data_IF_270135027085
#
_entry.id   IF_270135027085
#
_cell.length_a   1.000
_cell.length_b   1.000
_cell.length_c   1.000
_cell.angle_alpha   90.00
_cell.angle_beta   90.00
_cell.angle_gamma   90.00
#
_symmetry.space_group_name_H-M   'P 1'
#
loop_
_entity.id
_entity.type
_entity.pdbx_description
1 polymer ?
#
# COMPACT_ATOMS: atom_id res chain seq x y z
N UNK A 1 21.47 -29.92 -14.49
CA UNK A 1 20.18 -30.10 -15.14
C UNK A 1 19.28 -29.24 -14.87
N UNK A 2 18.69 -28.39 -15.47
CA UNK A 2 17.36 -26.94 -14.56
C UNK A 2 16.48 -28.02 -14.23
N UNK A 3 16.29 -27.90 -12.67
CA UNK A 3 15.26 -27.78 -12.16
C UNK A 3 14.12 -27.30 -12.55
N UNK A 4 13.23 -27.64 -13.34
CA UNK A 4 11.64 -27.59 -13.72
C UNK A 4 10.72 -27.71 -12.93
N UNK A 5 9.66 -26.86 -12.20
CA UNK A 5 8.28 -27.03 -11.49
C UNK A 5 7.39 -28.40 -12.31
N UNK A 6 6.99 -29.24 -11.58
CA UNK A 6 6.38 -30.14 -12.30
C UNK A 6 5.14 -29.59 -12.64
N UNK A 7 4.53 -30.09 -13.40
CA UNK A 7 2.91 -29.78 -13.97
C UNK A 7 2.23 -29.68 -12.85
N UNK A 8 2.17 -30.33 -11.88
CA UNK A 8 1.10 -30.48 -10.47
C UNK A 8 1.84 -28.94 -9.87
N UNK A 9 2.84 -29.12 -9.77
CA UNK A 9 3.44 -27.58 -8.69
C UNK A 9 3.01 -26.29 -9.53
N UNK A 10 2.84 -26.27 -10.72
CA UNK A 10 2.63 -25.23 -11.66
C UNK A 10 0.91 -25.05 -11.52
N UNK A 11 0.41 -26.25 -11.58
CA UNK A 11 -0.92 -25.62 -10.83
C UNK A 11 -1.18 -25.05 -10.03
N UNK A 12 -0.26 -25.46 -8.94
CA UNK A 12 -0.89 -24.95 -7.08
C UNK A 12 -0.32 -23.57 -7.06
N UNK A 13 1.08 -23.51 -7.92
CA UNK A 13 1.52 -22.00 -8.28
C UNK A 13 0.57 -20.95 -8.76
N UNK A 14 -0.47 -21.54 -10.02
CA UNK A 14 -1.51 -20.73 -10.39
C UNK A 14 -2.49 -20.39 -9.73
N UNK A 15 -2.83 -21.82 -9.45
CA UNK A 15 -4.04 -21.06 -8.17
C UNK A 15 -3.79 -20.10 -6.98
N UNK A 16 -2.73 -20.55 -6.89
CA UNK A 16 -2.47 -19.52 -5.37
C UNK A 16 -2.07 -18.06 -5.97
N UNK A 17 -1.65 -17.84 -6.89
CA UNK A 17 -1.16 -16.60 -7.56
C UNK A 17 -2.28 -16.13 -8.08
N UNK A 18 -3.53 -16.44 -8.07
CA UNK A 18 -4.95 -16.22 -8.88
C UNK A 18 -5.33 -15.40 -8.16
N UNK A 19 -5.54 -16.40 -6.73
CA UNK A 19 -6.36 -15.89 -5.83
C UNK A 19 -5.91 -14.66 -4.76
N UNK A 20 -4.47 -14.21 -5.20
CA UNK A 20 -3.86 -13.23 -4.75
C UNK A 20 -4.00 -11.98 -5.33
N UNK A 21 -3.88 -12.04 -6.44
CA UNK A 21 -4.50 -11.65 -8.08
C UNK A 21 -5.49 -10.70 -7.54
N UNK A 22 -6.33 -11.76 -7.29
CA UNK A 22 -8.12 -11.68 -6.92
C UNK A 22 -8.60 -11.07 -5.87
N UNK A 23 -7.91 -11.58 -5.05
CA UNK A 23 -8.24 -10.56 -3.73
C UNK A 23 -7.05 -9.64 -3.56
N UNK A 24 -5.97 -8.89 -4.16
CA UNK A 24 -5.70 -7.65 -4.04
C UNK A 24 -6.44 -6.47 -4.93
N UNK A 25 -6.93 -6.72 -5.68
CA UNK A 25 -7.94 -6.42 -6.82
C UNK A 25 -9.67 -6.04 -5.39
N UNK A 26 -10.03 -7.03 -4.84
CA UNK A 26 -11.01 -6.39 -3.98
C UNK A 26 -10.30 -5.63 -3.01
N UNK A 27 -9.28 -6.02 -2.33
CA UNK A 27 -8.71 -5.25 -1.22
C UNK A 27 -8.90 -3.69 -1.57
N UNK A 28 -8.27 -3.37 -2.87
CA UNK A 28 -8.21 -1.64 -3.31
C UNK A 28 -9.69 -1.60 -3.79
N UNK A 29 -10.52 -2.09 -4.13
CA UNK A 29 -11.89 -1.48 -4.90
C UNK A 29 -12.14 -1.02 -3.36
N UNK A 30 -12.12 -2.02 -2.05
CA UNK A 30 -12.51 -1.90 -0.22
C UNK A 30 -12.36 -0.45 -0.02
N UNK A 31 -11.38 -0.16 -0.16
CA UNK A 31 -10.43 1.03 0.28
C UNK A 31 -10.93 2.37 -0.36
N UNK A 32 -11.57 2.23 -1.82
CA UNK A 32 -11.85 3.01 -2.73
C UNK A 32 -12.95 3.48 -3.03
N UNK A 33 -13.92 2.84 -2.35
CA UNK A 33 -15.43 2.41 -2.43
C UNK A 33 -15.86 3.55 -1.82
N UNK A 34 -14.94 3.46 0.10
CA UNK A 34 -15.75 5.04 0.79
C UNK A 34 -15.36 6.57 0.26
N UNK A 35 -14.08 6.71 -0.27
CA UNK A 35 -13.51 7.69 -1.19
C UNK A 35 -14.49 8.31 -2.10
N UNK A 36 -14.91 7.19 -2.84
CA UNK A 36 -15.88 6.90 -4.10
C UNK A 36 -16.98 7.85 -3.71
N UNK A 37 -17.70 7.22 -2.83
CA UNK A 37 -19.18 7.60 -2.11
C UNK A 37 -19.29 8.34 -1.14
N UNK A 38 -17.77 8.98 -0.84
CA UNK A 38 -18.02 10.66 -0.15
C UNK A 38 -18.67 10.80 -0.26
N UNK A 39 -18.64 11.89 -1.08
CA UNK A 39 -19.78 13.04 -1.29
C UNK A 39 -21.90 12.49 -1.38
N UNK A 40 -22.36 11.41 -1.56
CA UNK A 40 -23.28 11.05 -1.74
C UNK A 40 -23.28 10.52 -0.33
N UNK A 41 -22.56 9.88 0.49
CA UNK A 41 -22.77 9.25 1.82
C UNK A 41 -23.08 10.68 2.88
N UNK A 42 -21.97 11.63 2.70
CA UNK A 42 -21.93 13.21 3.39
C UNK A 42 -23.22 13.57 3.31
N UNK A 43 -23.71 13.51 2.11
CA UNK A 43 -25.00 14.11 2.02
C UNK A 43 -26.24 13.65 2.54
N UNK A 44 -26.14 12.00 2.35
CA UNK A 44 -27.38 11.49 2.75
C UNK A 44 -27.25 11.06 4.08
N UNK A 45 -26.52 11.09 4.89
CA UNK A 45 -26.28 11.17 6.34
C UNK A 45 -25.95 12.32 7.37
N UNK A 46 -25.63 12.99 6.56
CA UNK A 46 -25.52 14.44 6.68
C UNK A 46 -23.99 14.67 7.70
N UNK A 47 -23.06 13.54 6.78
CA UNK A 47 -21.05 13.48 7.70
C UNK A 47 -20.92 14.75 7.52
N UNK A 48 -20.36 15.63 8.24
CA UNK A 48 -19.14 16.60 7.80
C UNK A 48 -17.94 16.33 7.09
N UNK A 49 -16.98 17.14 6.94
CA UNK A 49 -15.86 16.70 5.74
C UNK A 49 -14.68 15.94 7.44
N UNK A 50 -15.23 17.04 8.04
CA UNK A 50 -13.86 16.12 8.90
C UNK A 50 -14.24 14.20 10.00
N UNK A 51 -15.94 14.44 9.86
CA UNK A 51 -16.32 12.77 9.94
C UNK A 51 -15.87 11.91 9.12
N UNK A 52 -15.90 12.59 7.48
CA UNK A 52 -15.87 11.47 6.14
C UNK A 52 -14.36 11.45 6.12
N UNK A 53 -13.31 12.36 6.98
CA UNK A 53 -11.61 12.04 6.99
C UNK A 53 -11.61 11.23 8.67
N UNK A 54 -12.18 11.33 9.18
CA UNK A 54 -12.56 10.19 10.23
C UNK A 54 -12.57 9.13 10.00
N UNK A 55 -13.64 8.99 9.13
CA UNK A 55 -14.05 7.38 8.64
C UNK A 55 -13.21 6.95 7.62
N UNK A 56 -12.61 7.74 6.62
CA UNK A 56 -11.39 7.68 5.85
C UNK A 56 -9.97 7.11 6.93
N UNK A 57 -9.44 7.35 7.59
CA UNK A 57 -8.23 7.49 8.84
C UNK A 57 -8.59 6.06 9.70
N UNK A 58 -9.84 5.97 9.95
CA UNK A 58 -9.81 4.92 11.27
C UNK A 58 -9.15 3.12 10.27
N UNK A 59 -9.78 3.05 9.02
CA UNK A 59 -9.10 2.05 8.70
C UNK A 59 -8.05 2.15 8.42
N UNK A 60 -6.83 2.78 8.32
CA UNK A 60 -5.40 2.70 8.15
C UNK A 60 -5.07 2.70 9.89
N UNK A 61 -5.10 2.88 10.83
CA UNK A 61 -5.06 2.48 12.26
C UNK A 61 -5.12 1.03 12.44
N UNK A 62 -6.40 0.91 11.96
CA UNK A 62 -6.92 -0.76 12.39
C UNK A 62 -6.23 -1.87 11.89
N UNK A 63 -5.78 -1.19 9.82
CA UNK A 63 -4.93 -1.89 9.45
C UNK A 63 -3.01 -1.85 9.85
N UNK A 64 -2.97 -0.37 10.56
CA UNK A 64 -1.72 -0.95 10.91
C UNK A 64 -1.06 -0.66 12.17
N UNK A 65 -1.99 -1.33 13.10
CA UNK A 65 -1.99 -1.90 14.08
C UNK A 65 -1.64 -3.53 14.22
N UNK A 66 -2.13 -4.58 13.15
CA UNK A 66 -2.85 -5.52 13.11
C UNK A 66 -1.58 -5.82 11.95
N UNK A 67 -0.58 -5.05 11.59
CA UNK A 67 0.46 -5.27 11.24
C UNK A 67 1.76 -5.80 11.63
N UNK A 68 1.74 -5.65 13.18
CA UNK A 68 2.92 -5.59 13.72
C UNK A 68 2.49 -7.52 14.52
N UNK A 69 1.91 -7.60 14.86
CA UNK A 69 1.69 -9.33 15.11
C UNK A 69 1.17 -10.27 13.99
N UNK A 70 0.92 -9.76 12.98
CA UNK A 70 0.21 -10.52 12.30
C UNK A 70 1.03 -11.43 11.24
N UNK A 71 1.87 -11.21 11.02
CA UNK A 71 3.68 -12.53 10.68
C UNK A 71 3.81 -13.12 11.53
N UNK A 72 3.25 -12.70 13.22
CA UNK A 72 3.71 -14.19 14.08
C UNK A 72 2.60 -15.32 14.15
N UNK A 73 1.24 -14.70 13.62
CA UNK A 73 -0.15 -14.95 13.75
C UNK A 73 0.12 -15.61 12.59
N UNK A 74 0.20 -15.71 11.90
CA UNK A 74 0.55 -16.36 10.51
C UNK A 74 1.50 -17.68 10.35
N UNK A 75 2.51 -17.43 11.13
CA UNK A 75 3.87 -18.25 11.54
C UNK A 75 2.79 -19.79 12.35
N UNK A 76 2.21 -19.41 13.34
CA UNK A 76 1.42 -20.28 14.21
C UNK A 76 0.53 -20.63 13.91
N UNK A 77 -0.54 -19.90 12.91
CA UNK A 77 -1.43 -20.56 12.43
C UNK A 77 -1.97 -21.40 10.84
N UNK A 78 -0.65 -20.78 10.03
CA UNK A 78 -0.87 -21.18 8.52
C UNK A 78 -1.46 -20.02 8.18
N UNK A 79 -1.10 -19.47 6.86
CA UNK A 79 -1.55 -19.03 5.91
C UNK A 79 -3.03 -19.37 5.53
N UNK A 80 -3.23 -20.51 5.29
CA UNK A 80 -4.79 -20.68 4.52
C UNK A 80 -5.80 -20.19 5.69
N UNK A 81 -5.34 -20.30 6.65
CA UNK A 81 -6.65 -20.51 8.15
C UNK A 81 -6.77 -18.36 8.04
N UNK A 82 -5.31 -18.29 8.44
CA UNK A 82 -5.32 -16.64 8.81
C UNK A 82 -5.78 -15.70 7.56
N UNK A 83 -4.99 -15.80 6.36
CA UNK A 83 -5.81 -15.45 5.30
C UNK A 83 -7.60 -15.64 5.11
N UNK A 84 -7.87 -16.51 5.06
CA UNK A 84 -9.07 -17.00 4.50
C UNK A 84 -10.23 -16.07 5.64
N UNK A 85 -9.63 -15.97 7.00
CA UNK A 85 -10.22 -15.73 7.75
C UNK A 85 -10.44 -13.98 7.87
N UNK A 86 -9.65 -13.12 7.53
CA UNK A 86 -8.77 -12.13 7.37
C UNK A 86 -9.90 -12.02 5.98
N UNK A 87 -9.90 -12.62 5.24
CA UNK A 87 -10.47 -12.10 4.12
C UNK A 87 -12.29 -12.30 4.16
N UNK A 88 -12.50 -13.31 4.44
CA UNK A 88 -14.05 -12.97 5.40
C UNK A 88 -14.42 -12.20 6.34
N UNK A 89 -13.52 -11.64 7.16
CA UNK A 89 -13.70 -10.68 7.81
C UNK A 89 -13.69 -9.51 7.11
N UNK A 90 -12.63 -8.51 6.33
CA UNK A 90 -12.80 -7.46 5.74
C UNK A 90 -14.49 -7.34 5.03
N UNK A 91 -14.47 -8.55 4.25
CA UNK A 91 -15.17 -8.70 3.03
C UNK A 91 -16.93 -8.75 3.73
N UNK A 92 -16.83 -8.94 5.27
CA UNK A 92 -18.08 -9.31 6.10
C UNK A 92 -18.32 -8.02 6.43
N UNK A 93 -17.05 -7.27 6.96
CA UNK A 93 -17.45 -5.30 7.50
C UNK A 93 -17.65 -4.98 5.94
N UNK A 94 -17.12 -4.90 5.41
CA UNK A 94 -17.38 -4.14 3.21
C UNK A 94 -19.08 -4.39 3.49
N UNK A 95 -19.29 -5.62 3.30
CA UNK A 95 -20.91 -5.52 2.68
C UNK A 95 -21.90 -5.43 4.01
N UNK A 96 -21.56 -5.50 5.36
CA UNK A 96 -22.31 -4.33 6.52
C UNK A 96 -22.50 -3.10 6.22
N UNK A 97 -20.73 -2.58 5.73
CA UNK A 97 -20.83 -0.96 5.86
C UNK A 97 -22.07 -0.89 4.87
N UNK A 98 -22.38 -1.05 3.74
CA UNK A 98 -23.61 -0.98 2.79
C UNK A 98 -24.92 -0.62 3.91
N UNK A 99 -25.38 -1.74 4.30
CA UNK A 99 -26.43 -1.61 5.72
C UNK A 99 -26.50 -0.73 6.48
N UNK A 100 -25.49 0.12 6.63
CA UNK A 100 -25.32 0.96 8.13
C UNK A 100 -25.41 2.19 7.34
N UNK A 101 -26.25 3.27 8.40
CA UNK A 101 -26.57 4.56 8.57
C UNK A 101 -25.76 5.18 9.51
N UNK A 102 -25.63 4.82 11.10
CA UNK A 102 -25.13 5.33 12.33
C UNK A 102 -23.32 5.60 12.02
N UNK A 103 -23.01 6.66 12.07
CA UNK A 103 -21.34 7.24 11.86
C UNK A 103 -20.81 6.32 12.68
N UNK A 104 -21.25 5.89 14.33
CA UNK A 104 -20.02 4.85 15.23
C UNK A 104 -20.40 3.34 14.38
N UNK A 105 -21.17 2.93 14.14
CA UNK A 105 -21.27 1.66 13.05
C UNK A 105 -20.35 1.47 12.01
N UNK A 106 -20.26 2.91 11.33
CA UNK A 106 -19.53 2.53 10.12
C UNK A 106 -17.39 2.97 10.60
N UNK A 107 -17.89 3.84 11.81
CA UNK A 107 -16.48 3.99 12.29
C UNK A 107 -15.90 2.05 12.72
N UNK A 108 -16.85 1.26 13.03
CA UNK A 108 -16.55 -0.03 13.64
C UNK A 108 -16.47 -0.98 12.39
N UNK A 109 -17.55 -0.91 11.32
CA UNK A 109 -17.30 -1.64 10.17
C UNK A 109 -15.91 -1.19 9.74
N UNK A 110 -14.96 0.31 9.55
CA UNK A 110 -14.02 0.20 8.66
C UNK A 110 -12.66 0.28 9.74
N UNK A 111 -12.73 -0.24 10.68
CA UNK A 111 -11.62 -0.58 11.96
C UNK A 111 -11.49 -2.29 11.49
N UNK A 112 -12.83 -3.21 11.65
CA UNK A 112 -12.83 -4.47 11.18
C UNK A 112 -12.27 -4.57 9.95
N UNK A 113 -12.67 -3.92 8.91
CA UNK A 113 -12.56 -3.87 7.57
C UNK A 113 -10.58 -3.59 7.59
N UNK A 114 -10.28 -2.76 8.29
CA UNK A 114 -8.43 -2.77 8.73
C UNK A 114 -8.09 -3.85 8.99
N UNK A 115 -8.21 -4.40 10.33
CA UNK A 115 -7.89 -5.17 11.01
C UNK A 115 -8.08 -6.73 9.94
N UNK A 116 -9.20 -7.04 8.99
CA UNK A 116 -9.15 -8.14 8.35
C UNK A 116 -8.27 -7.88 6.76
N UNK A 117 -7.88 -6.96 6.65
CA UNK A 117 -6.88 -6.39 5.78
C UNK A 117 -5.36 -6.91 5.90
N UNK A 118 -5.33 -7.09 6.95
CA UNK A 118 -3.81 -6.87 7.13
C UNK A 118 -2.96 -7.30 7.04
N UNK A 119 -3.41 -9.02 7.02
CA UNK A 119 -2.48 -10.45 6.77
C UNK A 119 -2.55 -10.04 5.04
N UNK A 120 -3.02 -9.65 3.79
CA UNK A 120 -3.11 -9.47 2.58
C UNK A 120 -1.57 -9.69 2.08
N UNK A 121 -0.52 -8.07 2.62
CA UNK A 121 0.91 -8.14 1.98
C UNK A 121 1.65 -9.66 2.41
N UNK A 122 1.26 -9.73 3.64
CA UNK A 122 2.47 -10.55 4.03
C UNK A 122 2.31 -11.75 3.75
N UNK A 123 0.29 -12.54 3.11
CA UNK A 123 0.32 -13.36 2.78
C UNK A 123 0.80 -13.70 1.29
N UNK A 124 0.81 -12.47 0.12
CA UNK A 124 1.57 -12.41 -0.70
C UNK A 124 2.99 -12.82 -0.85
N UNK A 125 3.38 -12.17 0.28
CA UNK A 125 5.07 -12.20 0.41
C UNK A 125 5.53 -14.05 0.70
N UNK A 126 4.69 -14.66 1.60
CA UNK A 126 4.86 -15.45 2.27
C UNK A 126 4.75 -16.90 1.18
N UNK A 127 3.06 -16.83 0.26
CA UNK A 127 2.17 -17.47 -0.43
C UNK A 127 3.64 -17.40 -1.63
N UNK A 128 4.50 -16.57 -2.08
CA UNK A 128 5.54 -16.72 -3.05
C UNK A 128 6.61 -17.81 -2.51
N UNK A 129 7.20 -17.00 -1.58
CA UNK A 129 8.27 -17.61 -0.95
C UNK A 129 8.14 -19.10 -0.76
N UNK A 130 6.73 -19.90 -0.44
CA UNK A 130 6.32 -20.99 -0.32
C UNK A 130 6.50 -22.36 -1.39
N UNK A 131 5.93 -21.51 -2.54
CA UNK A 131 5.60 -21.74 -3.43
C UNK A 131 6.52 -21.80 -4.99
N UNK A 132 7.32 -20.88 -4.67
CA UNK A 132 8.26 -20.82 -5.76
C UNK A 132 9.74 -20.67 -5.16
N UNK A 133 10.55 -21.21 -6.16
CA UNK A 133 11.77 -21.21 -6.58
C UNK A 133 12.51 -19.66 -6.47
N UNK A 134 13.59 -19.17 -5.79
CA UNK A 134 13.81 -18.14 -5.16
C UNK A 134 14.45 -17.60 -6.49
N UNK A 135 14.95 -18.02 -7.94
CA UNK A 135 15.14 -17.35 -8.68
C UNK A 135 13.70 -16.98 -9.75
N UNK A 136 12.71 -17.63 -9.57
CA UNK A 136 11.27 -17.37 -10.13
C UNK A 136 10.63 -16.43 -9.37
N UNK A 137 11.08 -16.00 -8.34
CA UNK A 137 10.06 -15.24 -7.36
C UNK A 137 9.58 -13.76 -7.80
N UNK A 138 10.21 -13.10 -8.80
CA UNK A 138 10.66 -11.68 -9.25
C UNK A 138 9.09 -11.60 -10.11
N UNK A 139 8.56 -12.42 -10.96
CA UNK A 139 6.98 -12.51 -11.99
C UNK A 139 6.09 -12.54 -10.67
N UNK A 140 5.84 -13.75 -9.78
CA UNK A 140 4.91 -13.88 -9.38
C UNK A 140 4.71 -12.67 -8.12
N UNK A 141 5.79 -12.06 -7.32
CA UNK A 141 5.71 -10.89 -6.94
C UNK A 141 5.35 -9.38 -7.81
N UNK A 142 6.04 -10.00 -8.65
CA UNK A 142 5.12 -8.49 -9.65
C UNK A 142 3.62 -8.59 -9.85
N UNK A 143 3.55 -9.76 -9.94
CA UNK A 143 1.79 -10.04 -10.50
C UNK A 143 1.00 -9.54 -9.12
N UNK A 144 1.45 -9.92 -7.37
CA UNK A 144 0.62 -9.57 -6.23
C UNK A 144 0.95 -8.25 -6.28
N UNK A 145 2.23 -7.07 -6.90
CA UNK A 145 2.15 -5.76 -6.26
C UNK A 145 1.31 -5.11 -7.66
N UNK A 146 1.25 -5.89 -8.90
CA UNK A 146 0.29 -5.41 -10.31
C UNK A 146 -1.11 -5.09 -9.64
N UNK A 147 -1.83 -6.25 -8.59
CA UNK A 147 -3.12 -6.29 -8.15
C UNK A 147 -3.41 -4.29 -7.83
N UNK A 148 -2.18 -4.14 -6.87
CA UNK A 148 -3.09 -3.14 -6.04
C UNK A 148 -2.82 -1.74 -7.14
N UNK A 149 -1.85 -1.71 -8.07
CA UNK A 149 -1.73 -1.06 -8.53
C UNK A 149 -2.79 -0.93 -10.34
N UNK A 150 -3.20 -2.20 -10.68
CA UNK A 150 -4.62 -1.76 -11.57
C UNK A 150 -5.94 -1.50 -10.96
N UNK A 151 -5.82 -2.28 -9.50
CA UNK A 151 -7.05 -2.08 -9.09
C UNK A 151 -7.56 -0.89 -8.70
N UNK A 152 -6.31 0.53 -8.53
CA UNK A 152 -6.19 1.87 -7.96
C UNK A 152 -6.49 2.29 -9.26
N UNK A 153 -5.88 2.10 -10.22
CA UNK A 153 -6.96 2.75 -11.91
C UNK A 153 -8.06 2.36 -12.37
N UNK A 154 -8.35 0.96 -11.93
CA UNK A 154 -10.06 0.53 -12.14
C UNK A 154 -10.93 0.64 -11.42
N UNK A 155 -10.70 1.38 -9.98
CA UNK A 155 -11.47 1.46 -9.18
C UNK A 155 -12.34 2.63 -8.73
N UNK A 156 -12.14 3.75 -9.38
CA UNK A 156 -13.21 4.62 -9.25
C UNK A 156 -14.30 4.17 -11.05
N UNK A 157 -13.77 4.24 -12.39
CA UNK A 157 -14.91 4.18 -13.24
C UNK A 157 -15.32 3.27 -13.12
N UNK A 158 -14.87 1.89 -12.38
CA UNK A 158 -16.31 0.30 -11.63
C UNK A 158 -17.02 0.91 -10.81
N UNK A 159 -16.20 1.37 -9.45
CA UNK A 159 -17.05 2.08 -8.33
C UNK A 159 -18.19 2.99 -8.89
N UNK A 160 -17.56 4.22 -9.46
CA UNK A 160 -18.77 4.68 -10.16
C UNK A 160 -19.76 4.63 -10.85
N UNK A 161 -19.60 3.23 -11.71
CA UNK A 161 -20.00 3.00 -12.63
C UNK A 161 -21.59 1.88 -11.77
N UNK A 162 -21.34 1.06 -10.69
CA UNK A 162 -21.61 0.55 -10.17
C UNK A 162 -22.58 1.01 -8.87
N UNK A 163 -21.99 2.28 -8.56
CA UNK A 163 -23.18 3.53 -8.27
C UNK A 163 -23.62 3.58 -9.05
N UNK A 164 -24.24 4.28 -9.85
CA UNK A 164 -24.78 4.93 -10.49
C UNK A 164 -25.98 3.69 -10.99
N UNK A 165 -25.52 2.60 -10.97
CA UNK A 165 -26.85 1.53 -11.44
C UNK A 165 -27.30 1.16 -9.93
N UNK A 166 -27.00 1.35 -9.15
CA UNK A 166 -27.49 0.52 -8.14
C UNK A 166 -27.42 0.95 -6.43
N UNK A 167 -26.55 2.39 -6.93
CA UNK A 167 -26.75 3.36 -5.62
C UNK A 167 -25.29 2.59 -4.89
N UNK A 168 -24.85 3.16 -4.04
CA UNK A 168 -23.92 3.24 -3.03
C UNK A 168 -23.60 2.10 -2.33
N UNK A 169 -24.85 1.69 -1.48
CA UNK A 169 -25.41 1.10 -0.22
C UNK A 169 -24.91 -0.30 -1.24
N UNK A 170 -25.49 -0.72 -2.26
CA UNK A 170 -25.64 -1.63 -3.03
C UNK A 170 -23.98 -2.00 -3.78
N UNK A 171 -23.51 -0.88 -3.79
CA UNK A 171 -21.88 -0.73 -4.69
C UNK A 171 -20.99 -1.61 -3.40
N UNK A 172 -21.26 -1.57 -2.29
CA UNK A 172 -20.39 -1.85 -1.37
C UNK A 172 -21.02 -3.20 -1.02
N UNK A 173 -22.24 -4.05 -0.64
CA UNK A 173 -22.50 -4.99 -0.97
C UNK A 173 -22.05 -5.92 -1.78
N UNK A 174 -22.25 -5.43 -3.34
CA UNK A 174 -21.55 -6.51 -4.38
C UNK A 174 -20.30 -6.65 -3.89
N UNK A 175 -19.70 -6.08 -3.76
CA UNK A 175 -18.00 -5.78 -3.64
C UNK A 175 -17.55 -6.83 -2.56
N UNK A 176 -18.17 -6.30 -0.97
CA UNK A 176 -17.95 -7.43 -0.19
C UNK A 176 -18.48 -8.82 -0.50
N UNK A 177 -19.83 -9.08 -0.69
CA UNK A 177 -20.24 -10.27 -1.16
C UNK A 177 -19.23 -11.43 -2.17
N UNK A 178 -18.65 -10.48 -2.85
CA UNK A 178 -17.68 -10.98 -3.87
C UNK A 178 -16.67 -11.22 -3.40
N UNK A 179 -15.77 -10.81 -2.33
CA UNK A 179 -15.27 -10.99 -1.25
C UNK A 179 -15.25 -11.86 -0.79
N UNK A 180 -16.44 -12.38 0.07
CA UNK A 180 -16.78 -13.77 0.80
C UNK A 180 -16.69 -14.96 0.21
N UNK A 181 -17.69 -14.77 -1.52
CA UNK A 181 -17.15 -16.00 -1.82
C UNK A 181 -15.73 -16.15 -2.36
N UNK A 182 -14.91 -15.18 -2.35
CA UNK A 182 -13.55 -15.55 -2.61
C UNK A 182 -13.02 -16.27 -1.80
N UNK A 183 -13.46 -15.31 -0.22
CA UNK A 183 -12.91 -16.30 1.14
C UNK A 183 -13.49 -17.72 0.94
N UNK A 184 -14.27 -18.16 0.83
CA UNK A 184 -15.12 -19.56 0.78
C UNK A 184 -14.23 -20.53 -0.51
N UNK A 185 -14.61 -19.94 -1.51
CA UNK A 185 -13.06 -20.48 -3.07
C UNK A 185 -11.34 -20.77 -2.28
N UNK A 186 -11.08 -19.55 -1.47
CA UNK A 186 -9.78 -19.94 -0.97
C UNK A 186 -9.78 -21.14 -0.32
N UNK A 187 -11.15 -21.16 1.00
CA UNK A 187 -10.71 -22.60 2.16
C UNK A 187 -11.25 -23.68 1.36
N UNK A 188 -11.37 -24.14 -0.05
CA UNK A 188 -11.78 -25.17 -0.93
C UNK A 188 -10.74 -25.34 -1.95
N UNK A 189 -10.15 -24.32 -2.23
CA UNK A 189 -8.60 -24.49 -3.45
C UNK A 189 -7.90 -24.61 -2.77
N UNK A 190 -7.23 -23.05 -1.77
CA UNK A 190 -5.95 -23.39 -1.90
C UNK A 190 -5.60 -24.45 -0.86
N UNK A 191 -4.07 -24.68 -0.54
CA UNK A 191 -3.68 -25.69 0.60
C UNK A 191 -2.10 -25.03 0.52
N UNK A 192 -2.00 -24.99 1.89
CA UNK A 192 -0.49 -24.44 2.62
C UNK A 192 -0.26 -25.69 1.90
N UNK A 193 1.77 -25.54 1.85
CA UNK A 193 2.33 -26.55 1.08
C UNK A 193 2.75 -27.93 1.90
N UNK A 194 2.83 -27.55 3.26
CA UNK A 194 2.75 -28.73 4.34
C UNK A 194 1.39 -29.78 4.17
N UNK A 195 0.48 -29.52 3.73
CA UNK A 195 -0.52 -29.83 3.60
C UNK A 195 -0.01 -31.01 2.28
N UNK A 196 0.44 -30.51 1.65
CA UNK A 196 0.63 -31.56 0.09
C UNK A 196 2.04 -32.41 0.10
N UNK A 197 1.59 -33.63 -0.07
CA UNK A 197 3.00 -34.58 -0.27
C UNK A 197 3.48 -34.22 -1.51
N UNK A 198 4.86 -33.39 -1.07
CA UNK A 198 5.36 -32.75 -2.30
C UNK A 198 6.52 -34.13 -2.59
N UNK A 199 6.79 -34.27 -3.73
CA UNK A 199 8.12 -35.28 -4.35
C UNK A 199 9.67 -34.72 -4.00
N UNK A 200 10.19 -35.73 -3.89
CA UNK A 200 11.50 -35.19 -4.03
C UNK A 200 12.20 -34.03 -4.92
N UNK A 201 11.90 -34.62 -6.03
CA UNK A 201 12.15 -33.68 -6.99
C UNK A 201 11.44 -32.22 -6.84
N UNK A 202 9.99 -31.93 -6.81
CA UNK A 202 9.51 -30.87 -6.09
C UNK A 202 9.89 -29.74 -4.58
N UNK A 203 10.50 -30.52 -3.78
CA UNK A 203 11.18 -29.99 -2.97
C UNK A 203 12.34 -29.62 -3.15
N UNK A 204 13.27 -30.35 -4.14
CA UNK A 204 14.68 -30.01 -4.56
C UNK A 204 14.42 -28.70 -5.31
N UNK A 205 13.44 -28.89 -6.39
CA UNK A 205 13.52 -27.26 -7.43
C UNK A 205 13.25 -26.44 -6.51
N UNK A 206 11.92 -26.50 -4.82
CA UNK A 206 11.65 -25.25 -4.37
C UNK A 206 12.77 -24.36 -3.72
N UNK A 207 13.40 -25.74 -2.70
CA UNK A 207 15.04 -25.22 -1.87
C UNK A 207 16.12 -24.91 -2.83
N UNK A 208 16.39 -25.50 -4.37
CA UNK A 208 17.72 -24.81 -5.02
C UNK A 208 17.82 -23.27 -5.12
N UNK A 209 19.07 -23.15 -4.34
CA UNK A 209 19.17 -21.99 -3.93
C UNK A 209 18.95 -21.39 -3.57
N UNK A 210 18.46 -21.84 -2.08
CA UNK A 210 17.87 -20.90 -0.96
C UNK A 210 18.82 -21.02 -0.13
N UNK A 211 19.10 -19.66 0.77
CA UNK A 211 20.34 -19.86 1.56
C UNK A 211 20.22 -20.55 2.69
N UNK A 212 21.06 -21.29 3.50
CA UNK A 212 21.29 -21.69 4.62
C UNK A 212 19.86 -21.26 5.46
N UNK A 213 19.09 -21.12 5.91
CA UNK A 213 18.19 -21.10 7.01
C UNK A 213 19.29 -20.73 8.14
N UNK A 214 19.56 -19.03 7.88
CA UNK A 214 20.32 -18.17 8.88
C UNK A 214 19.30 -18.58 10.44
N UNK A 215 19.91 -19.43 11.20
CA UNK A 215 19.54 -19.32 12.42
C UNK A 215 19.04 -17.91 13.14
N UNK A 216 20.06 -16.60 13.04
CA UNK A 216 19.90 -15.57 13.58
C UNK A 216 18.91 -15.14 13.29
N UNK A 217 17.58 -15.34 14.50
CA UNK A 217 16.49 -14.36 14.24
C UNK A 217 17.25 -12.89 15.22
N UNK A 218 16.75 -11.69 14.68
CA UNK A 218 16.97 -10.60 15.21
C UNK A 218 15.96 -10.46 16.58
N UNK A 219 16.87 -10.16 17.50
CA UNK A 219 16.59 -10.42 19.27
C UNK A 219 16.03 -8.77 18.71
N UNK A 220 14.78 -8.62 20.57
CA UNK A 220 13.97 -7.63 20.45
C UNK A 220 14.46 -6.19 20.18
N UNK A 221 15.92 -6.61 21.20
CA UNK A 221 17.33 -5.45 21.88
C UNK A 221 17.88 -5.53 20.72
N UNK A 222 18.21 -6.10 19.70
CA UNK A 222 18.87 -5.79 18.80
C UNK A 222 17.89 -4.85 17.38
N UNK A 223 16.76 -5.39 17.33
CA UNK A 223 15.42 -4.33 16.78
C UNK A 223 15.39 -3.10 17.76
N UNK A 224 15.17 -2.64 18.48
CA UNK A 224 15.28 -1.61 19.59
C UNK A 224 16.35 -0.39 19.42
N UNK A 225 17.63 -1.25 18.78
CA UNK A 225 18.93 -0.75 18.86
C UNK A 225 19.28 0.03 17.51
N UNK A 226 18.19 -0.65 16.43
CA UNK A 226 18.03 0.26 15.56
C UNK A 226 16.86 1.65 15.57
N UNK A 227 16.47 2.43 16.64
CA UNK A 227 16.17 3.07 16.77
C UNK A 227 17.10 4.38 17.05
N UNK A 228 18.40 4.02 17.11
CA UNK A 228 19.76 5.03 17.31
C UNK A 228 19.96 5.54 16.26
N UNK A 229 20.20 4.78 15.12
CA UNK A 229 20.34 5.41 14.04
C UNK A 229 19.86 6.46 13.46
N UNK A 230 20.53 7.58 13.08
CA UNK A 230 19.80 8.65 12.44
C UNK A 230 18.79 7.91 10.87
N UNK A 231 19.66 7.75 10.51
CA UNK A 231 19.18 7.08 8.77
C UNK A 231 17.71 6.61 9.07
N UNK A 232 17.64 5.38 9.91
CA UNK A 232 16.35 4.78 10.23
C UNK A 232 15.15 6.13 10.37
N UNK A 233 15.52 6.90 11.67
CA UNK A 233 14.47 8.19 11.58
C UNK A 233 14.38 8.74 10.13
N UNK A 234 15.08 9.18 9.29
CA UNK A 234 15.14 9.45 8.13
C UNK A 234 14.20 8.46 6.95
N UNK A 235 14.63 7.43 7.16
CA UNK A 235 13.44 6.79 6.65
C UNK A 235 11.78 6.57 7.39
N UNK A 236 11.44 6.35 8.75
CA UNK A 236 10.50 6.38 8.85
C UNK A 236 9.85 7.90 8.75
N UNK A 237 10.14 9.50 8.99
CA UNK A 237 9.83 10.30 8.83
C UNK A 237 9.87 11.04 7.76
N UNK A 238 10.42 10.72 6.71
CA UNK A 238 10.40 10.85 5.49
C UNK A 238 9.86 10.19 4.52
N UNK A 239 9.18 8.39 5.02
CA UNK A 239 8.32 7.59 3.94
C UNK A 239 6.73 8.42 4.78
N UNK A 240 6.92 8.64 6.11
CA UNK A 240 5.68 9.37 6.36
C UNK A 240 4.80 10.69 5.65
N UNK A 241 5.93 11.09 4.93
CA UNK A 241 5.60 12.22 3.83
C UNK A 241 5.01 11.61 2.82
N UNK A 242 5.84 10.54 2.12
CA UNK A 242 4.96 9.46 1.15
C UNK A 242 3.78 8.93 1.41
N UNK A 243 3.74 8.70 2.47
CA UNK A 243 2.55 8.11 2.97
C UNK A 243 0.99 9.09 2.84
N UNK A 244 1.72 10.17 3.50
CA UNK A 244 0.70 11.15 3.50
C UNK A 244 0.13 11.74 2.31
N UNK A 245 0.76 12.14 1.65
CA UNK A 245 0.57 12.12 -0.30
C UNK A 245 -0.35 11.28 -0.84
N UNK A 246 0.14 9.74 -0.80
CA UNK A 246 -0.75 8.88 -1.27
C UNK A 246 -2.16 8.72 -1.04
N UNK A 247 -2.18 9.04 0.11
CA UNK A 247 -3.31 8.94 1.19
C UNK A 247 -4.35 10.00 1.07
N UNK A 248 -4.13 11.51 0.62
CA UNK A 248 -4.45 12.40 0.72
C UNK A 248 -5.18 11.93 -0.60
N UNK A 249 -4.22 12.23 -1.35
CA UNK A 249 -5.11 11.90 -3.33
C UNK A 249 -5.84 10.07 -2.85
N UNK A 250 -5.64 9.22 -2.52
CA UNK A 250 -6.57 8.07 -2.59
C UNK A 250 -7.87 8.57 -1.99
N UNK A 251 -8.12 9.49 -1.11
CA UNK A 251 -9.13 9.38 -0.12
C UNK A 251 -9.72 10.46 -0.61
N UNK A 252 -9.32 12.08 -0.72
CA UNK A 252 -9.88 13.01 -1.18
C UNK A 252 -10.22 13.63 -2.67
N UNK A 253 -9.38 12.90 -3.57
CA UNK A 253 -9.19 13.26 -5.22
C UNK A 253 -10.61 13.27 -5.51
N UNK A 254 -11.75 11.85 -5.48
CA UNK A 254 -12.80 12.02 -5.94
C UNK A 254 -13.37 13.13 -5.76
N UNK A 255 -13.82 13.30 -4.16
CA UNK A 255 -14.05 14.84 -3.65
C UNK A 255 -13.90 16.21 -4.37
N UNK A 256 -12.51 15.80 -4.25
CA UNK A 256 -11.97 17.27 -4.61
C UNK A 256 -12.44 17.61 -6.04
N UNK A 257 -12.67 16.84 -6.75
CA UNK A 257 -13.12 16.96 -8.54
C UNK A 257 -14.92 17.36 -8.40
N UNK A 258 -15.79 16.12 -7.71
CA UNK A 258 -16.77 16.65 -7.25
C UNK A 258 -17.43 17.95 -7.07
N UNK A 259 -16.50 18.76 -5.79
CA UNK A 259 -16.78 19.68 -4.93
C UNK A 259 -16.39 20.96 -5.21
N UNK A 260 -15.03 20.87 -5.39
CA UNK A 260 -14.30 22.03 -6.33
C UNK A 260 -14.04 22.49 -7.63
N UNK A 261 -14.38 21.05 -8.23
CA UNK A 261 -14.17 21.45 -9.98
C UNK A 261 -15.71 20.91 -10.27
N UNK A 262 -16.87 20.71 -9.89
CA UNK A 262 -17.81 20.63 -10.39
C UNK A 262 -17.67 19.15 -11.70
N UNK A 263 -16.97 18.33 -10.78
CA UNK A 263 -17.51 17.26 -11.85
C UNK A 263 -18.70 16.36 -11.59
N UNK A 264 -19.18 15.98 -12.51
CA UNK A 264 -20.66 14.98 -12.47
C UNK A 264 -20.12 13.90 -12.44
N UNK A 265 -20.74 12.71 -11.20
CA UNK A 265 -20.49 11.88 -10.66
C UNK A 265 -19.60 10.51 -11.62
N UNK A 266 -20.35 10.43 -12.98
CA UNK A 266 -19.36 10.11 -13.83
C UNK A 266 -18.29 10.40 -14.62
N UNK A 267 -18.02 11.77 -14.81
CA UNK A 267 -16.85 12.59 -15.33
C UNK A 267 -15.80 11.99 -14.17
N UNK A 268 -16.09 12.45 -13.47
CA UNK A 268 -15.27 12.02 -11.48
C UNK A 268 -14.67 10.69 -11.97
N UNK A 269 -15.12 9.48 -12.24
CA UNK A 269 -14.88 8.09 -12.43
C UNK A 269 -13.79 8.32 -13.05
N UNK A 270 -13.91 8.78 -14.42
CA UNK A 270 -12.50 8.66 -15.76
C UNK A 270 -11.96 9.53 -15.37
N UNK A 271 -11.84 10.66 -14.74
CA UNK A 271 -10.78 11.59 -14.60
C UNK A 271 -9.73 11.42 -13.30
N UNK A 272 -10.85 10.88 -12.34
CA UNK A 272 -9.79 10.33 -10.71
C UNK A 272 -8.98 9.32 -11.54
N UNK A 273 -9.58 8.25 -12.48
CA UNK A 273 -8.48 7.41 -12.69
C UNK A 273 -6.88 7.77 -13.58
N UNK A 274 -7.06 8.85 -14.61
CA UNK A 274 -6.05 9.49 -14.82
C UNK A 274 -4.75 9.31 -14.07
N UNK A 275 -4.80 10.53 -12.68
CA UNK A 275 -3.40 9.87 -11.96
C UNK A 275 -2.78 9.15 -11.31
N UNK A 276 -3.66 7.97 -10.88
CA UNK A 276 -3.47 6.62 -10.78
C UNK A 276 -2.92 6.11 -11.58
N UNK A 277 -3.23 6.34 -12.92
CA UNK A 277 -2.36 5.38 -14.14
C UNK A 277 -1.01 6.70 -14.17
N UNK A 278 -0.66 7.62 -13.91
CA UNK A 278 0.74 8.43 -14.23
C UNK A 278 1.80 8.13 -12.56
N UNK A 279 1.08 7.25 -11.84
CA UNK A 279 1.04 6.85 -10.38
C UNK A 279 2.16 5.77 -10.95
N UNK A 280 1.21 4.64 -11.62
CA UNK A 280 1.82 3.13 -11.96
C UNK A 280 2.88 3.68 -13.40
N UNK A 281 2.83 4.84 -13.61
CA UNK A 281 4.09 5.56 -14.98
C UNK A 281 4.97 5.68 -14.27
N UNK A 282 5.07 6.62 -13.44
CA UNK A 282 6.23 6.95 -12.45
C UNK A 282 7.04 5.32 -11.75
N UNK A 283 6.05 4.31 -11.24
CA UNK A 283 6.82 3.05 -10.54
C UNK A 283 7.38 2.40 -11.42
N UNK A 284 7.45 2.23 -12.89
CA UNK A 284 7.69 1.78 -13.62
C UNK A 284 9.15 2.85 -14.25
N UNK A 285 8.60 3.87 -14.48
CA UNK A 285 10.14 5.14 -14.99
C UNK A 285 11.38 5.11 -13.63
N UNK A 286 10.77 4.55 -12.25
CA UNK A 286 12.21 4.71 -11.30
C UNK A 286 12.81 3.53 -11.83
N UNK A 287 11.82 2.09 -11.85
CA UNK A 287 12.62 1.08 -12.22
C UNK A 287 13.96 1.08 -12.48
N UNK A 288 13.16 1.51 -13.98
CA UNK A 288 13.96 1.70 -15.85
C UNK A 288 15.49 2.80 -15.01
N UNK A 289 15.30 3.89 -14.35
CA UNK A 289 15.73 5.33 -13.82
C UNK A 289 16.85 4.81 -13.22
N UNK A 290 16.82 3.74 -12.20
CA UNK A 290 17.46 3.41 -11.18
C UNK A 290 18.86 2.25 -11.44
N UNK A 291 18.04 1.38 -12.26
CA UNK A 291 19.15 0.99 -13.07
C UNK A 291 19.84 1.31 -13.60
N UNK A 292 19.33 1.56 -14.87
CA UNK A 292 20.55 2.66 -15.95
C UNK A 292 21.41 3.33 -14.79
N UNK A 293 21.31 4.34 -13.88
CA UNK A 293 22.14 4.93 -12.97
C UNK A 293 22.99 4.08 -12.71
N UNK A 294 22.50 3.02 -12.09
CA UNK A 294 23.62 1.97 -11.48
C UNK A 294 24.56 1.46 -12.04
N UNK A 295 23.90 1.33 -13.75
CA UNK A 295 24.91 0.66 -14.63
C UNK A 295 26.04 1.46 -14.95
N UNK A 296 25.69 2.51 -14.61
CA UNK A 296 26.55 3.87 -15.39
C UNK A 296 27.67 4.54 -14.23
N UNK A 297 27.82 3.14 -13.26
CA UNK A 297 28.78 3.46 -11.89
C UNK A 297 28.07 4.25 -11.04
N UNK A 298 27.33 4.80 -10.52
CA UNK A 298 27.00 5.62 -9.67
C UNK A 298 26.23 4.64 -8.72
N UNK A 299 26.70 5.20 -7.44
CA UNK A 299 26.71 4.59 -6.04
C UNK A 299 25.04 4.35 -5.67
N UNK A 300 24.94 2.84 -5.58
CA UNK A 300 23.65 2.58 -5.14
C UNK A 300 22.63 3.44 -4.25
N UNK A 301 23.28 3.30 -2.68
CA UNK A 301 22.63 4.20 -2.16
C UNK A 301 22.08 5.55 -2.17
N UNK A 302 23.13 6.51 -2.77
CA UNK A 302 23.19 8.00 -3.19
C UNK A 302 22.31 8.28 -4.11
N UNK A 303 22.38 7.42 -5.42
CA UNK A 303 21.19 7.35 -6.58
C UNK A 303 19.95 7.48 -5.93
N UNK A 304 19.25 5.96 -4.91
CA UNK A 304 18.08 6.12 -4.68
C UNK A 304 18.04 7.11 -3.70
N UNK A 305 18.61 7.73 -2.78
CA UNK A 305 18.39 9.25 -1.85
C UNK A 305 18.14 9.79 -2.87
N UNK A 306 18.88 10.25 -3.93
CA UNK A 306 18.75 11.52 -5.13
C UNK A 306 17.36 11.45 -5.67
N UNK A 307 16.68 10.02 -5.91
CA UNK A 307 15.45 9.60 -6.59
C UNK A 307 14.89 10.32 -5.55
N UNK A 308 14.96 9.94 -4.16
CA UNK A 308 13.39 9.95 -3.36
C UNK A 308 13.66 11.59 -3.06
N UNK A 309 14.14 12.44 -3.05
CA UNK A 309 14.21 13.64 -2.78
C UNK A 309 13.50 14.46 -4.00
N UNK A 310 13.98 14.26 -5.14
CA UNK A 310 13.45 15.07 -6.42
C UNK A 310 12.50 14.56 -6.35
N UNK A 311 11.86 13.60 -6.45
CA UNK A 311 10.40 12.80 -6.71
C UNK A 311 9.95 13.20 -5.52
N UNK A 312 9.84 13.65 -4.08
CA UNK A 312 9.02 14.38 -3.36
C UNK A 312 9.26 15.93 -3.56
N UNK A 313 10.48 16.81 -4.10
CA UNK A 313 10.24 17.97 -4.09
C UNK A 313 9.40 18.44 -5.72
N UNK A 314 9.38 17.36 -6.45
CA UNK A 314 8.49 17.50 -8.04
C UNK A 314 6.78 17.23 -7.42
N UNK A 315 6.25 16.29 -6.51
CA UNK A 315 5.71 16.06 -6.21
C UNK A 315 5.11 17.40 -5.60
N UNK A 316 5.82 17.71 -4.67
CA UNK A 316 5.61 19.43 -3.73
C UNK A 316 4.99 20.39 -4.88
N UNK A 317 6.31 20.76 -5.71
CA UNK A 317 6.16 21.46 -7.24
C UNK A 317 5.12 21.12 -8.12
N UNK A 318 4.06 19.64 -8.00
CA UNK A 318 3.24 19.83 -9.25
C UNK A 318 1.54 20.01 -8.09
N UNK A 319 1.86 19.82 -6.68
CA UNK A 319 0.58 19.79 -6.04
C UNK A 319 0.57 21.21 -5.52
N UNK A 320 1.24 22.27 -5.39
CA UNK A 320 0.64 23.56 -5.54
C UNK A 320 0.16 24.32 -6.34
N UNK A 321 0.55 24.35 -7.62
CA UNK A 321 -0.23 24.43 -8.82
C UNK A 321 -1.71 24.52 -8.88
N UNK A 322 -2.03 23.39 -8.91
CA UNK A 322 -3.02 22.63 -8.04
C UNK A 322 -4.31 22.55 -7.35
N UNK A 323 -3.59 23.61 -6.44
CA UNK A 323 -4.58 24.60 -5.18
C UNK A 323 -4.31 25.44 -5.92
N UNK A 324 -4.04 25.87 -6.58
CA UNK A 324 -4.59 27.60 -6.95
C UNK A 324 -5.40 27.37 -8.05
N UNK A 325 -4.83 26.53 -9.70
CA UNK A 325 -5.44 26.63 -10.74
C UNK A 325 -7.19 26.90 -10.33
N UNK A 326 -7.31 27.54 -11.72
CA UNK A 326 -9.08 27.70 -11.89
C UNK A 326 -9.41 26.27 -13.03
N UNK A 327 -8.41 25.93 -13.75
CA UNK A 327 -8.65 25.14 -14.99
C UNK A 327 -8.97 23.74 -14.34
N UNK A 328 -9.83 22.87 -14.46
CA UNK A 328 -9.74 21.22 -14.56
C UNK A 328 -8.82 20.53 -15.03
N UNK A 329 -8.44 21.10 -16.17
CA UNK A 329 -7.60 20.21 -16.93
C UNK A 329 -6.06 20.48 -16.12
N UNK A 330 -5.95 21.62 -15.85
CA UNK A 330 -5.08 22.06 -15.35
C UNK A 330 -4.45 21.33 -14.21
N UNK A 331 -5.26 21.41 -13.09
CA UNK A 331 -5.61 20.71 -12.23
C UNK A 331 -4.75 19.17 -11.90
N UNK A 332 -5.83 18.52 -13.08
CA UNK A 332 -6.08 16.88 -13.52
C UNK A 332 -4.38 16.78 -13.72
N UNK A 333 -3.65 17.40 -14.57
CA UNK A 333 -2.70 17.24 -14.96
C UNK A 333 -1.54 17.37 -14.13
N UNK A 334 -1.33 18.37 -12.95
CA UNK A 334 -0.64 18.62 -12.48
C UNK A 334 -0.81 17.51 -10.76
N UNK A 335 -1.91 17.18 -10.29
CA UNK A 335 -1.97 16.27 -9.76
C UNK A 335 -1.52 14.69 -10.00
N UNK A 336 -1.86 14.34 -11.54
CA UNK A 336 -1.28 13.29 -11.95
C UNK A 336 0.56 13.59 -12.04
N UNK A 337 1.16 14.48 -12.27
CA UNK A 337 2.59 14.66 -12.08
C UNK A 337 2.91 14.29 -10.86
N UNK A 338 1.93 14.95 -9.29
CA UNK A 338 2.29 14.81 -8.63
C UNK A 338 2.35 13.37 -8.15
N UNK A 339 1.61 12.88 -8.44
CA UNK A 339 1.12 11.52 -7.99
C UNK A 339 2.02 10.42 -8.94
N UNK A 340 2.74 10.81 -10.53
CA UNK A 340 3.50 10.26 -10.79
C UNK A 340 4.95 10.17 -9.84
N UNK A 341 5.28 11.40 -9.28
CA UNK A 341 6.69 12.20 -8.67
C UNK A 341 6.57 11.08 -7.38
N UNK A 342 4.97 11.19 -6.78
CA UNK A 342 5.40 10.48 -5.60
C UNK A 342 5.65 9.04 -5.55
N UNK A 343 4.84 8.16 -6.74
CA UNK A 343 5.25 6.54 -6.91
C UNK A 343 6.19 6.57 -7.18
N UNK A 344 7.05 7.36 -8.19
CA UNK A 344 8.35 7.35 -8.15
C UNK A 344 9.08 7.44 -6.95
N UNK A 345 9.27 8.48 -6.22
CA UNK A 345 9.69 8.66 -5.04
C UNK A 345 9.46 7.19 -3.91
N UNK A 346 8.73 6.85 -3.61
CA UNK A 346 8.32 5.21 -2.98
C UNK A 346 8.79 4.52 -3.21
N UNK A 347 8.98 4.02 -4.86
CA UNK A 347 9.34 2.88 -5.40
C UNK A 347 11.20 2.67 -4.98
N UNK A 348 11.74 4.22 -5.13
CA UNK A 348 13.34 4.45 -4.77
C UNK A 348 12.80 4.11 -3.13
N UNK A 349 12.66 4.78 -2.18
CA UNK A 349 12.54 4.16 -0.97
C UNK A 349 12.23 2.65 -0.61
N UNK A 350 11.63 1.88 -1.23
CA UNK A 350 11.42 0.81 -0.61
C UNK A 350 12.97 -0.10 -1.17
N UNK A 351 13.40 0.34 -2.61
CA UNK A 351 14.38 0.45 -3.24
C UNK A 351 15.42 0.91 -2.01
N UNK A 352 16.04 2.12 -1.77
CA UNK A 352 16.47 2.09 -0.72
C UNK A 352 17.37 0.95 0.48
N UNK A 353 15.76 0.52 0.83
CA UNK A 353 16.14 -0.47 1.83
C UNK A 353 16.86 -1.73 1.29
N UNK A 354 16.89 -2.32 0.12
CA UNK A 354 17.63 -3.37 -0.04
C UNK A 354 19.21 -3.07 -0.13
N UNK A 355 19.65 -1.38 -0.61
CA UNK A 355 21.01 -1.56 -1.01
C UNK A 355 21.70 -0.80 0.25
N UNK A 356 21.25 -0.28 2.02
CA UNK A 356 21.60 0.16 2.82
C UNK A 356 21.19 -0.54 4.08
N UNK A 357 20.47 -1.27 3.93
CA UNK A 357 20.23 -2.51 5.13
C UNK A 357 20.73 -3.83 5.41
N UNK A 358 21.63 -4.26 6.18
CA UNK A 358 21.66 -5.50 6.39
C UNK A 358 20.63 -6.53 5.73
N UNK A 359 21.18 -7.54 5.02
CA UNK A 359 19.85 -8.60 4.67
C UNK A 359 19.20 -9.17 5.65
N UNK A 360 19.65 -9.13 6.63
CA UNK A 360 19.12 -9.90 7.96
C UNK A 360 18.06 -8.57 8.94
N UNK A 361 18.26 -7.94 8.41
CA UNK A 361 17.23 -6.37 9.17
C UNK A 361 16.88 -6.16 7.68
N UNK A 362 16.68 -6.71 7.12
CA UNK A 362 15.54 -5.92 5.60
C UNK A 362 14.40 -5.95 6.09
N UNK A 363 13.76 -7.18 6.84
CA UNK A 363 12.32 -7.24 6.85
C UNK A 363 12.17 -6.50 8.00
N UNK A 364 12.93 -6.32 8.87
CA UNK A 364 12.46 -5.15 10.40
C UNK A 364 12.87 -3.94 9.58
N UNK A 365 13.62 -3.52 9.00
CA UNK A 365 13.89 -1.85 8.58
C UNK A 365 12.21 -1.77 7.83
N UNK A 366 11.85 -2.79 6.83
CA UNK A 366 10.78 -2.70 5.88
C UNK A 366 9.55 -2.55 6.79
N UNK A 367 9.42 -2.99 7.91
CA UNK A 367 7.95 -3.24 8.40
C UNK A 367 8.35 -1.83 9.35
N UNK A 368 9.12 -1.30 9.65
CA UNK A 368 9.25 -0.07 10.48
C UNK A 368 9.00 1.16 9.63
N UNK A 369 9.51 1.69 8.41
CA UNK A 369 9.29 2.57 7.06
C UNK A 369 8.19 2.21 6.94
N UNK A 370 7.70 0.98 6.72
CA UNK A 370 6.09 0.84 5.98
C UNK A 370 5.22 1.58 7.38
N UNK A 371 4.95 1.41 8.69
CA UNK A 371 4.52 1.74 9.95
C UNK A 371 4.47 3.74 9.50
N UNK A 372 5.87 3.74 9.58
CA UNK A 372 5.80 5.49 9.23
C UNK A 372 4.99 5.80 8.24
N UNK A 373 4.80 5.16 7.25
CA UNK A 373 3.80 5.36 6.11
C UNK A 373 2.50 5.67 6.46
N UNK A 374 1.75 4.33 7.14
CA UNK A 374 0.91 4.26 7.15
C UNK A 374 0.19 5.55 8.22
N UNK A 375 1.53 5.63 9.09
CA UNK A 375 1.01 6.87 10.51
C UNK A 375 0.59 8.10 9.57
N UNK A 376 1.79 8.31 8.77
CA UNK A 376 0.99 9.92 7.81
C UNK A 376 -0.03 10.01 7.02
N UNK A 377 -0.25 8.40 6.27
CA UNK A 377 -1.29 8.35 5.75
C UNK A 377 -2.89 8.10 6.40
N UNK A 378 -2.68 7.66 7.77
CA UNK A 378 -3.46 7.75 8.87
C UNK A 378 -4.01 9.16 9.40
N UNK A 379 -3.11 10.16 9.27
CA UNK A 379 -3.30 11.59 9.52
C UNK A 379 -3.95 12.44 8.43
N UNK A 380 -3.51 12.41 7.22
CA UNK A 380 -4.45 12.94 5.70
C UNK A 380 -5.33 13.01 5.96
N UNK A 381 -6.76 12.32 5.71
CA UNK A 381 -7.39 12.16 5.40
C UNK A 381 -7.86 13.00 6.68
N UNK A 382 -7.98 12.93 8.02
CA UNK A 382 -8.79 13.80 9.22
C UNK A 382 -8.22 15.07 9.15
N UNK A 383 -6.69 15.31 9.03
CA UNK A 383 -6.55 17.05 8.15
C UNK A 383 -7.01 17.78 7.55
N UNK A 384 -7.26 16.73 6.30
CA UNK A 384 -7.64 17.55 5.36
C UNK A 384 -9.16 17.54 5.11
N UNK A 385 -9.88 16.74 6.13
CA UNK A 385 -11.32 17.00 6.41
C UNK A 385 -11.55 18.03 7.65
N UNK A 386 -10.93 18.14 8.34
CA UNK A 386 -10.93 19.49 8.98
C UNK A 386 -10.44 20.94 8.70
N UNK A 387 -9.22 21.09 7.43
CA UNK A 387 -9.35 21.97 6.83
C UNK A 387 -10.79 22.61 5.99
N UNK A 388 -11.12 21.38 4.92
CA UNK A 388 -12.61 21.72 4.23
C UNK A 388 -13.75 22.49 5.36
N UNK A 389 -13.45 21.55 6.56
CA UNK A 389 -14.85 21.97 7.13
C UNK A 389 -14.52 23.52 8.42
N UNK A 390 -13.42 23.71 8.23
CA UNK A 390 -13.12 25.18 8.72
C UNK A 390 -13.16 26.66 7.27
N UNK A 391 -12.69 26.21 6.02
CA UNK A 391 -12.23 26.53 5.23
C UNK A 391 -12.60 26.55 3.83
N UNK A 392 -14.41 25.82 3.70
CA UNK A 392 -14.84 25.46 2.87
C UNK A 392 -13.98 25.54 1.48
N UNK A 393 -12.65 24.93 1.29
CA UNK A 393 -11.66 24.54 0.28
C UNK A 393 -10.75 23.42 0.53
N UNK A 394 -10.40 23.17 -0.75
CA UNK A 394 -9.56 21.89 -0.68
C UNK A 394 -8.02 22.47 -0.92
N UNK A 395 -7.94 23.97 -1.35
CA UNK A 395 -6.62 24.95 -1.12
C UNK A 395 -5.44 24.83 -0.32
N UNK A 396 -5.86 25.27 1.09
CA UNK A 396 -5.01 24.50 1.75
C UNK A 396 -4.42 23.37 2.84
N UNK A 397 -5.73 22.12 2.33
CA UNK A 397 -5.07 21.05 1.81
C UNK A 397 -4.23 20.75 1.12
N UNK A 398 -4.30 20.77 0.36
CA UNK A 398 -3.34 20.75 -0.96
C UNK A 398 -1.49 21.02 -0.83
N UNK A 399 -2.10 22.40 0.10
CA UNK A 399 -0.73 23.24 0.66
C UNK A 399 0.10 22.79 1.30
N UNK A 400 -1.07 22.08 2.40
CA UNK A 400 -0.42 21.27 3.26
C UNK A 400 0.12 20.19 3.01
N UNK A 401 -0.34 19.65 2.25
CA UNK A 401 0.09 18.52 1.11
C UNK A 401 1.48 18.42 0.41
N UNK A 402 1.82 19.92 -0.04
CA UNK A 402 2.82 19.88 -0.88
C UNK A 402 3.98 20.18 0.20
N UNK A 403 3.79 20.76 1.05
CA UNK A 403 4.74 21.30 2.61
C UNK A 403 5.24 20.10 3.21
N UNK A 404 4.19 18.99 3.71
CA UNK A 404 4.93 18.02 3.66
C UNK A 404 5.61 17.00 2.83
N UNK A 405 5.41 17.02 1.75
CA UNK A 405 5.95 16.63 0.84
C UNK A 405 7.74 17.28 0.79
N UNK A 406 7.35 18.70 0.85
CA UNK A 406 8.48 19.10 0.70
C UNK A 406 9.95 18.66 2.05
N UNK A 407 8.61 18.95 3.12
CA UNK A 407 9.65 18.26 4.65
C UNK A 407 10.02 17.40 4.32
N UNK A 408 9.60 16.25 4.12
CA UNK A 408 9.98 14.64 4.03
C UNK A 408 11.15 14.78 3.01
N UNK A 409 11.33 15.25 1.82
CA UNK A 409 12.36 15.37 0.89
C UNK A 409 13.53 15.70 1.68
N UNK A 410 13.43 17.50 2.54
CA UNK A 410 14.29 17.80 3.11
C UNK A 410 15.10 16.75 4.36
N UNK A 411 14.05 15.83 5.10
CA UNK A 411 14.52 15.05 5.67
C UNK A 411 15.06 13.57 5.23
N UNK A 412 15.10 13.33 3.83
CA UNK A 412 15.34 12.54 3.23
C UNK A 412 17.16 12.65 3.02
N UNK A 413 17.27 14.15 2.36
CA UNK A 413 18.35 14.67 2.53
C UNK A 413 19.15 14.85 3.58
N UNK A 414 18.88 15.28 4.78
CA UNK A 414 19.68 15.44 6.02
C UNK A 414 20.04 14.06 6.52
N UNK A 415 18.70 13.40 6.87
CA UNK A 415 19.31 12.30 7.65
C UNK A 415 19.59 11.58 6.94
N UNK A 416 19.53 10.86 5.66
CA UNK A 416 19.81 9.60 5.29
C UNK A 416 21.12 9.43 4.40
N UNK A 417 21.94 9.50 4.89
CA UNK A 417 23.52 9.73 4.89
C UNK A 417 24.33 8.49 5.27
N UNK A 418 24.05 7.27 5.84
CA UNK A 418 24.99 6.60 6.20
C UNK A 418 23.72 5.23 6.31
N UNK A 419 24.29 4.14 5.37
CA UNK A 419 23.77 2.71 5.49
C UNK A 419 23.40 2.44 7.09
N UNK A 420 22.36 1.51 7.24
CA UNK A 420 21.68 0.96 8.44
C UNK A 420 23.24 -0.01 8.96
N UNK A 421 23.57 0.26 10.00
CA UNK A 421 24.52 -0.99 10.80
C UNK A 421 24.27 -1.92 11.14
N UNK A 422 24.54 -3.11 10.94
CA UNK A 422 24.07 -4.17 12.08
C UNK A 422 24.07 -3.84 13.54
N UNK A 423 23.24 -3.97 14.26
CA UNK A 423 23.60 -4.02 15.48
C UNK A 423 24.85 -4.76 16.37
N UNK A 424 24.83 -5.87 15.85
CA UNK A 424 25.81 -7.21 16.35
C UNK A 424 26.82 -7.08 16.06
N UNK A 425 27.27 -6.56 15.02
CA UNK A 425 28.95 -6.01 14.67
C UNK A 425 28.97 -4.23 15.23
N UNK A 426 28.30 -3.90 15.92
CA UNK A 426 28.99 -2.84 16.70
C UNK A 426 28.83 -2.70 18.31
N UNK A 427 27.89 -3.92 18.81
CA UNK A 427 28.54 -4.95 19.81
C UNK A 427 29.89 -4.76 20.04
N UNK A 428 30.50 -5.46 19.16
CA UNK A 428 31.80 -6.42 18.95
C UNK A 428 32.96 -5.19 19.02
N UNK A 429 32.73 -4.30 17.88
CA UNK A 429 33.60 -2.81 18.31
C UNK A 429 33.86 -2.30 19.56
N UNK A 430 33.10 -2.36 20.89
CA UNK A 430 32.91 -1.92 21.85
C UNK A 430 33.79 -3.01 22.92
N UNK A 431 33.94 -4.09 22.92
CA UNK A 431 35.02 -4.38 23.32
C UNK A 431 36.12 -4.96 22.68
#
# INVERSE_FOLDING_TARGET
>A
MSLHASKRLKRWQLIALTFLLIAGIINFLDRASLSIANCTISKELGFSATQMGLLLSVFSFGYALCQLPIGMVMERFGVKKIYGFGLFLWSLAQTVTGLLSSFTHLIIARVILGIGEAPHLPTGVKVVNDWYNIRERGLPMGIVNMSSTLAQALAPPLLIALMLAFGWRTMFIIIGISGIILSILWFIFYRNREQLELTDDELNYLNDGAPPSSTNKVSFKEWASLFKQRSLWGMIIGFNGVGYMVWLYLTWLPAYLENSRGLSLEKTGWVAAIPFLFGALGMLVNGVVADYVVKRGADKMKSRKWMICLGLLFAAMFTLPAAYTDSTFSAVACISMALFSIHFAGTSAWGLILVSVPSRLITSVSGIQNFGGFIGGSFAPIITGIIIDQTHSFTLALVVCATVAFLASLVYFFFVNEPIKDPAEMEVKTV
#
